data_IF_618375125880
#
_entry.id   IF_618375125880
#
_cell.length_a   1.000
_cell.length_b   1.000
_cell.length_c   1.000
_cell.angle_alpha   90.00
_cell.angle_beta   90.00
_cell.angle_gamma   90.00
#
_symmetry.space_group_name_H-M   'P 1'
#
loop_
_entity.id
_entity.type
_entity.pdbx_description
1 polymer ?
#
# COMPACT_ATOMS: atom_id res chain seq x y z
N UNK A 1 13.82 -16.52 -0.59
CA UNK A 1 13.43 -15.47 -0.89
C UNK A 1 12.36 -14.48 0.23
N UNK A 2 12.56 -13.35 -0.45
CA UNK A 2 12.56 -12.60 0.71
C UNK A 2 11.11 -11.36 -0.19
N UNK A 3 10.06 -11.12 0.29
CA UNK A 3 9.07 -10.25 -0.43
C UNK A 3 9.57 -8.88 0.21
N UNK A 4 9.67 -8.05 -0.76
CA UNK A 4 10.07 -6.66 -0.46
C UNK A 4 9.12 -5.81 -1.25
N UNK A 5 8.66 -4.63 -0.75
CA UNK A 5 7.74 -3.76 -1.61
C UNK A 5 8.68 -2.55 -1.13
N UNK A 6 8.69 -1.60 -2.41
CA UNK A 6 9.15 -0.43 -2.90
C UNK A 6 8.15 0.55 -2.55
N UNK A 7 7.75 1.83 -2.04
CA UNK A 7 6.97 2.75 -2.53
C UNK A 7 7.66 4.29 -2.90
N UNK A 8 7.07 4.37 -3.94
CA UNK A 8 7.63 6.06 -4.36
C UNK A 8 6.44 6.83 -4.57
N UNK A 9 6.33 7.87 -3.57
CA UNK A 9 6.11 8.92 -3.44
C UNK A 9 6.40 10.15 -4.22
N UNK A 10 5.87 10.86 -4.96
CA UNK A 10 6.50 11.46 -5.95
C UNK A 10 5.81 12.59 -6.64
N UNK A 11 5.60 13.57 -6.99
CA UNK A 11 5.04 14.59 -8.39
C UNK A 11 6.12 14.82 -9.40
N UNK A 12 5.00 14.83 -10.10
CA UNK A 12 5.69 15.04 -11.81
C UNK A 12 5.37 16.50 -12.05
N UNK A 13 6.15 17.13 -13.00
CA UNK A 13 6.29 18.71 -12.80
C UNK A 13 4.85 18.94 -13.94
N UNK A 14 4.15 19.77 -13.71
CA UNK A 14 2.93 20.54 -14.39
C UNK A 14 3.50 20.31 -15.52
N UNK A 15 2.06 19.37 -16.54
CA UNK A 15 2.12 18.81 -18.20
C UNK A 15 2.99 17.95 -18.73
N UNK A 16 3.72 17.50 -17.72
CA UNK A 16 4.58 16.13 -18.20
C UNK A 16 3.90 15.14 -17.70
N UNK A 17 2.59 14.66 -17.21
CA UNK A 17 1.55 14.01 -16.63
C UNK A 17 1.89 12.73 -17.83
N UNK A 18 1.57 12.99 -18.88
CA UNK A 18 1.14 11.85 -19.94
C UNK A 18 2.47 11.13 -20.23
N UNK A 19 4.10 12.21 -20.75
CA UNK A 19 5.20 11.65 -21.14
C UNK A 19 5.34 10.65 -20.07
N UNK A 20 5.80 11.16 -18.42
CA UNK A 20 5.56 10.11 -17.47
C UNK A 20 5.14 8.79 -17.44
N UNK A 21 3.65 8.86 -17.93
CA UNK A 21 2.32 7.88 -17.85
C UNK A 21 3.28 6.92 -19.15
N UNK A 22 3.83 7.49 -20.13
CA UNK A 22 4.29 6.77 -20.90
C UNK A 22 5.84 6.02 -20.88
N UNK A 23 6.42 7.17 -20.35
CA UNK A 23 7.80 6.30 -19.96
C UNK A 23 7.22 4.93 -18.74
N UNK A 24 6.79 5.61 -17.52
CA UNK A 24 6.07 4.24 -16.48
C UNK A 24 5.69 2.78 -17.09
N UNK A 25 4.82 3.14 -18.49
CA UNK A 25 3.95 2.01 -18.50
C UNK A 25 4.87 1.27 -20.05
N UNK A 26 6.05 1.83 -20.51
CA UNK A 26 6.82 1.76 -21.54
C UNK A 26 8.21 1.47 -21.30
N UNK A 27 9.12 2.52 -21.47
CA UNK A 27 10.51 2.01 -20.96
C UNK A 27 10.72 1.12 -19.43
N UNK A 28 10.33 1.97 -18.59
CA UNK A 28 10.88 1.80 -17.49
C UNK A 28 10.18 0.64 -16.60
N UNK A 29 8.77 0.23 -16.93
CA UNK A 29 7.78 -1.11 -17.04
C UNK A 29 9.03 -2.34 -17.47
N UNK A 30 9.58 -2.31 -18.82
CA UNK A 30 10.43 -2.92 -19.85
C UNK A 30 11.74 -3.26 -19.11
N UNK A 31 12.36 -2.27 -18.28
CA UNK A 31 13.52 -2.11 -17.85
C UNK A 31 13.49 -2.68 -16.60
N UNK A 32 12.26 -2.52 -15.69
CA UNK A 32 11.89 -3.58 -14.16
C UNK A 32 11.66 -5.02 -14.29
N UNK A 33 11.51 -5.21 -15.46
CA UNK A 33 10.95 -6.83 -16.25
C UNK A 33 12.27 -7.69 -16.57
N UNK A 34 13.71 -7.08 -16.16
CA UNK A 34 14.99 -7.67 -16.35
C UNK A 34 15.57 -7.29 -15.00
N UNK A 35 14.82 -6.81 -14.08
CA UNK A 35 15.58 -6.94 -13.04
C UNK A 35 14.98 -8.54 -12.19
N UNK A 36 16.04 -9.13 -11.38
CA UNK A 36 15.65 -10.22 -10.45
C UNK A 36 14.87 -10.18 -9.29
N UNK A 37 13.77 -10.77 -9.41
CA UNK A 37 12.58 -11.34 -8.48
C UNK A 37 12.03 -10.35 -8.97
N UNK A 38 11.45 -9.05 -9.74
CA UNK A 38 10.50 -8.45 -9.64
C UNK A 38 9.23 -8.83 -10.30
N UNK A 39 8.36 -8.27 -9.48
CA UNK A 39 6.69 -8.99 -9.36
C UNK A 39 6.16 -8.57 -10.46
N UNK A 40 5.81 -6.82 -9.46
CA UNK A 40 4.85 -6.04 -10.59
C UNK A 40 4.96 -4.50 -10.07
N UNK A 41 5.09 -3.75 -11.08
CA UNK A 41 4.65 -2.12 -10.57
C UNK A 41 3.44 -1.40 -11.13
N UNK A 42 3.37 -1.05 -10.52
CA UNK A 42 1.85 -0.44 -10.44
C UNK A 42 2.06 1.66 -10.15
N UNK A 43 1.15 2.46 -10.66
CA UNK A 43 1.30 3.44 -10.69
C UNK A 43 0.12 3.88 -10.16
N UNK A 44 -0.38 5.02 -9.34
CA UNK A 44 -1.62 5.39 -8.49
C UNK A 44 -1.29 7.17 -8.75
N UNK A 45 -2.64 7.65 -8.50
CA UNK A 45 -2.60 8.97 -8.63
C UNK A 45 -3.90 9.44 -6.89
N UNK A 46 -3.67 10.58 -6.25
CA UNK A 46 -3.88 10.82 -4.67
C UNK A 46 -5.43 11.07 -5.48
N UNK A 47 -5.82 10.29 -3.71
CA UNK A 47 -7.99 10.73 -4.41
C UNK A 47 -7.69 12.03 -2.99
N UNK A 48 -9.02 12.67 -3.78
CA UNK A 48 -9.34 14.06 -3.22
C UNK A 48 -10.18 13.13 -1.93
N UNK A 49 -10.83 11.98 -1.76
CA UNK A 49 -11.34 11.59 -0.91
C UNK A 49 -9.79 11.27 0.14
N UNK A 50 -9.95 11.39 1.55
CA UNK A 50 -9.17 11.08 2.22
C UNK A 50 -10.09 10.04 3.38
N UNK A 51 -9.43 9.48 4.18
CA UNK A 51 -9.86 8.97 5.69
C UNK A 51 -9.13 10.16 6.29
N UNK A 52 -8.33 10.69 6.67
CA UNK A 52 -7.70 11.50 7.50
C UNK A 52 -7.35 12.82 6.68
N UNK A 53 -8.43 14.18 6.58
CA UNK A 53 -8.65 15.20 5.29
C UNK A 53 -7.58 16.21 6.14
N UNK A 54 -7.38 15.70 7.60
CA UNK A 54 -6.44 17.33 7.99
C UNK A 54 -4.93 16.50 7.75
N UNK A 55 -4.57 15.46 7.31
CA UNK A 55 -3.23 15.03 7.04
C UNK A 55 -2.64 15.73 5.40
N UNK A 56 -1.81 16.32 5.05
CA UNK A 56 -1.10 16.74 4.09
C UNK A 56 -1.45 15.70 3.31
N UNK A 57 -1.80 15.87 1.90
CA UNK A 57 -1.45 14.94 0.72
C UNK A 57 -0.14 15.81 -0.19
N UNK A 58 1.14 15.77 0.00
CA UNK A 58 2.47 16.90 -0.62
C UNK A 58 2.58 15.90 -2.25
N UNK A 59 2.31 14.35 -2.19
CA UNK A 59 2.30 13.68 -3.26
C UNK A 59 1.26 13.55 -3.89
N UNK A 60 1.35 13.50 -5.41
CA UNK A 60 0.24 13.71 -6.22
C UNK A 60 0.55 12.12 -6.39
N UNK A 61 1.63 11.90 -6.53
CA UNK A 61 1.61 9.90 -7.10
C UNK A 61 2.80 9.34 -6.33
N UNK A 62 1.74 8.06 -6.47
CA UNK A 62 2.75 6.54 -6.08
C UNK A 62 2.90 5.96 -6.80
N UNK A 63 4.31 5.41 -6.64
CA UNK A 63 4.65 3.73 -7.66
C UNK A 63 5.09 2.77 -6.04
N UNK A 64 4.35 1.89 -6.63
CA UNK A 64 4.32 0.49 -5.35
C UNK A 64 4.97 -0.74 -6.68
N UNK A 65 6.34 -0.82 -6.27
CA UNK A 65 7.11 -1.79 -6.78
C UNK A 65 7.72 -3.07 -5.80
N UNK A 66 6.93 -4.58 -6.00
CA UNK A 66 6.93 -5.68 -5.40
C UNK A 66 8.09 -6.57 -6.21
N UNK A 67 8.54 -7.06 -5.08
CA UNK A 67 9.69 -8.49 -5.45
C UNK A 67 9.52 -9.32 -4.77
N UNK A 68 10.31 -10.28 -5.08
CA UNK A 68 10.72 -11.36 -4.71
C UNK A 68 12.70 -11.73 -4.83
N UNK A 69 12.79 -10.97 -3.61
CA UNK A 69 14.30 -10.97 -3.92
C UNK A 69 15.28 -12.03 -2.84
N UNK A 70 16.00 -13.12 -4.35
CA UNK A 70 16.50 -14.12 -3.25
C UNK A 70 17.82 -13.51 -2.30
N UNK A 71 18.84 -12.39 -2.97
CA UNK A 71 19.26 -11.66 -2.06
C UNK A 71 19.31 -10.33 -2.20
N UNK A 72 18.39 -9.56 -1.34
CA UNK A 72 18.43 -8.11 -0.84
C UNK A 72 18.87 -7.18 -0.93
N UNK A 73 19.99 -7.66 -0.52
CA UNK A 73 21.32 -6.83 -0.33
C UNK A 73 21.74 -6.26 -1.96
N UNK A 74 21.72 -6.92 -2.99
CA UNK A 74 22.27 -7.14 -4.01
C UNK A 74 21.09 -6.96 -5.50
N UNK A 75 20.27 -6.85 -4.85
CA UNK A 75 19.03 -6.97 -5.95
C UNK A 75 18.36 -5.53 -5.70
N UNK A 76 18.19 -5.29 -4.74
CA UNK A 76 17.21 -3.63 -4.02
C UNK A 76 17.91 -2.98 -5.02
N UNK A 77 19.01 -2.48 -4.48
CA UNK A 77 19.67 -1.14 -4.98
C UNK A 77 19.84 -0.97 -6.72
N UNK A 78 19.57 -2.52 -7.46
CA UNK A 78 19.48 -2.16 -8.88
C UNK A 78 18.02 -1.66 -9.41
N UNK A 79 16.85 -1.15 -8.92
CA UNK A 79 15.76 -0.38 -8.56
C UNK A 79 16.04 0.99 -8.56
N UNK A 80 16.71 1.52 -7.68
CA UNK A 80 17.27 2.83 -7.92
C UNK A 80 17.97 3.86 -8.81
N UNK A 81 18.74 3.36 -9.73
CA UNK A 81 18.95 3.62 -11.14
C UNK A 81 17.87 4.06 -12.09
N UNK A 82 17.11 3.09 -12.09
CA UNK A 82 15.81 3.13 -12.71
C UNK A 82 14.86 4.47 -12.31
N UNK A 83 14.57 4.31 -11.00
CA UNK A 83 14.31 5.34 -10.48
C UNK A 83 14.87 6.80 -10.52
N UNK A 84 15.61 6.84 -11.10
CA UNK A 84 17.01 8.05 -11.04
C UNK A 84 16.81 8.24 -12.71
N UNK A 85 16.47 7.41 -13.41
CA UNK A 85 16.05 8.07 -14.69
C UNK A 85 15.05 8.96 -15.10
N UNK A 86 13.89 8.85 -14.10
CA UNK A 86 12.64 9.16 -14.17
C UNK A 86 13.19 11.12 -13.94
N UNK A 87 14.00 11.60 -12.75
CA UNK A 87 14.50 12.81 -12.15
C UNK A 87 15.23 13.23 -13.82
N UNK A 88 16.16 12.96 -13.81
CA UNK A 88 17.27 12.65 -14.91
C UNK A 88 16.66 13.53 -16.18
N UNK A 89 15.45 12.85 -16.45
CA UNK A 89 14.66 13.17 -17.79
C UNK A 89 13.83 14.27 -17.33
N UNK A 90 13.47 14.92 -15.85
CA UNK A 90 12.71 15.26 -14.96
C UNK A 90 11.05 15.60 -15.67
N UNK A 91 10.79 13.66 -15.47
CA UNK A 91 9.48 13.40 -15.29
C UNK A 91 9.30 13.17 -13.98
N UNK A 92 9.68 13.15 -13.29
CA UNK A 92 9.69 13.74 -11.66
C UNK A 92 10.26 14.81 -11.10
N UNK A 93 9.71 15.43 -9.83
CA UNK A 93 10.37 16.32 -9.46
C UNK A 93 11.17 16.24 -8.63
N UNK A 94 12.99 16.65 -8.81
CA UNK A 94 13.45 16.39 -8.07
C UNK A 94 13.06 17.91 -6.78
N UNK A 95 12.89 17.29 -6.23
CA UNK A 95 12.03 18.20 -4.62
C UNK A 95 12.11 17.97 -3.50
N UNK A 96 12.14 18.03 -2.26
CA UNK A 96 12.10 17.76 -0.68
C UNK A 96 11.31 16.67 -0.41
N UNK A 97 10.14 17.01 -1.29
CA UNK A 97 8.98 16.33 -0.68
C UNK A 97 8.67 14.95 -1.56
N UNK A 98 9.59 14.15 -2.30
CA UNK A 98 9.48 12.78 -2.44
C UNK A 98 10.19 12.00 -1.70
N UNK A 99 9.51 10.79 -1.61
CA UNK A 99 10.20 9.76 -0.72
C UNK A 99 10.09 8.31 -1.64
N UNK A 100 11.15 7.69 -0.84
CA UNK A 100 11.17 6.17 -1.75
C UNK A 100 11.34 5.54 -0.64
N UNK A 101 10.87 4.57 0.46
CA UNK A 101 11.20 3.55 1.27
C UNK A 101 10.86 2.39 0.59
N UNK A 102 11.62 1.25 1.76
CA UNK A 102 12.02 -0.01 1.05
C UNK A 102 11.07 -0.88 2.07
N UNK A 103 10.13 -1.83 2.16
CA UNK A 103 9.96 -2.57 3.31
C UNK A 103 10.20 -3.88 2.71
N UNK A 104 10.69 -4.54 3.58
CA UNK A 104 10.67 -6.26 4.30
C UNK A 104 9.01 -6.80 4.63
N UNK A 105 8.65 -7.76 3.48
CA UNK A 105 6.97 -7.91 3.91
C UNK A 105 7.03 -9.14 4.42
N UNK A 106 6.00 -8.62 5.67
CA UNK A 106 5.92 -10.14 6.18
C UNK A 106 4.90 -11.51 6.36
N UNK A 107 4.30 -11.35 4.80
CA UNK A 107 3.66 -12.35 3.98
C UNK A 107 2.97 -11.32 2.94
N UNK A 108 2.93 -12.46 1.94
CA UNK A 108 2.05 -11.86 0.59
C UNK A 108 0.52 -11.32 1.33
N UNK A 109 -0.27 -10.64 -0.39
CA UNK A 109 -1.61 -10.31 0.32
C UNK A 109 -2.15 -11.48 0.83
N UNK A 110 -2.92 -10.51 1.85
CA UNK A 110 -4.39 -11.68 2.32
C UNK A 110 -5.57 -11.26 1.50
N UNK A 111 -6.39 -11.75 0.75
CA UNK A 111 -7.13 -11.51 -0.44
C UNK A 111 -8.54 -11.66 0.58
N UNK A 112 -9.54 -10.74 0.33
CA UNK A 112 -10.99 -10.69 0.68
C UNK A 112 -11.26 -12.13 -0.31
N UNK A 113 -12.41 -12.64 0.60
CA UNK A 113 -13.38 -13.58 -0.58
C UNK A 113 -14.07 -13.22 -1.27
N UNK A 114 -14.46 -11.05 -1.08
CA UNK A 114 -15.71 -10.66 -1.40
C UNK A 114 -14.44 -9.85 -3.18
N UNK A 115 -13.57 -9.98 -2.97
CA UNK A 115 -13.01 -10.04 -4.41
C UNK A 115 -12.83 -10.54 -5.54
N UNK A 116 -13.75 -9.34 -6.48
CA UNK A 116 -14.21 -10.15 -8.03
C UNK A 116 -13.34 -9.99 -8.81
N UNK A 117 -12.15 -11.42 -8.90
CA UNK A 117 -11.01 -11.30 -9.99
C UNK A 117 -11.40 -10.66 -11.79
N UNK A 118 -12.79 -10.58 -11.83
CA UNK A 118 -13.10 -10.60 -13.42
C UNK A 118 -12.98 -8.71 -13.05
N UNK A 119 -12.47 -8.23 -12.13
CA UNK A 119 -12.73 -6.33 -12.09
C UNK A 119 -11.34 -6.17 -11.60
N UNK A 120 -10.70 -5.02 -12.21
CA UNK A 120 -9.47 -4.35 -11.70
C UNK A 120 -9.88 -3.91 -10.75
N UNK A 121 -8.34 -3.74 -9.91
CA UNK A 121 -8.37 -2.65 -8.75
C UNK A 121 -8.48 -1.08 -8.95
N UNK A 122 -9.24 -0.72 -8.13
CA UNK A 122 -9.51 0.35 -8.25
C UNK A 122 -8.74 1.37 -7.42
N UNK A 123 -7.45 1.39 -6.84
CA UNK A 123 -6.97 1.94 -6.04
C UNK A 123 -6.03 1.16 -4.50
N UNK A 124 -5.03 2.00 -3.96
CA UNK A 124 -4.60 1.42 -3.10
C UNK A 124 -4.80 2.26 -2.12
N UNK A 125 -4.53 1.80 -0.39
CA UNK A 125 -4.27 2.73 0.60
C UNK A 125 -2.80 2.69 0.84
N UNK A 126 -1.84 3.52 1.54
CA UNK A 126 -0.53 3.24 2.36
C UNK A 126 -0.85 3.88 3.47
N UNK A 127 -0.79 3.22 4.35
CA UNK A 127 -0.96 3.36 6.41
C UNK A 127 0.43 3.03 6.51
N UNK A 128 1.53 4.42 7.11
CA UNK A 128 3.10 4.47 7.51
C UNK A 128 2.42 4.74 9.34
N UNK A 129 2.94 3.51 9.89
CA UNK A 129 2.51 3.88 11.46
C UNK A 129 3.89 3.14 12.10
N UNK A 130 3.59 3.35 13.15
CA UNK A 130 4.73 2.67 14.63
C UNK A 130 3.94 2.01 15.29
N UNK A 131 4.56 0.87 16.03
CA UNK A 131 3.66 0.53 17.24
C UNK A 131 4.41 1.29 18.54
N UNK A 132 3.90 1.40 19.68
CA UNK A 132 3.80 1.30 20.82
C UNK A 132 5.46 0.48 21.08
N UNK A 133 6.78 0.98 21.51
CA UNK A 133 7.73 0.56 21.60
C UNK A 133 7.60 -0.90 22.72
N UNK A 134 8.53 -1.77 22.86
CA UNK A 134 8.06 -2.81 23.25
C UNK A 134 6.66 -4.02 22.97
N UNK A 135 6.06 -3.17 22.50
CA UNK A 135 4.54 -4.05 22.19
C UNK A 135 4.89 -4.32 20.81
N UNK A 136 5.73 -4.57 19.85
CA UNK A 136 5.36 -4.88 18.64
C UNK A 136 4.70 -6.86 18.30
N UNK A 137 4.79 -7.90 19.26
CA UNK A 137 4.10 -8.98 19.61
C UNK A 137 3.27 -8.22 19.17
N UNK A 138 2.41 -7.77 20.20
CA UNK A 138 0.85 -7.80 20.83
C UNK A 138 0.36 -6.83 19.25
N UNK A 139 1.41 -6.03 18.52
CA UNK A 139 0.35 -5.18 17.25
C UNK A 139 0.46 -5.95 16.23
N UNK A 140 1.80 -7.36 16.06
CA UNK A 140 1.35 -8.20 14.83
C UNK A 140 0.41 -9.06 15.38
N UNK A 141 0.00 -9.61 16.42
CA UNK A 141 -1.23 -10.58 16.67
C UNK A 141 -2.22 -10.10 16.56
N UNK A 142 -2.60 -8.36 16.68
CA UNK A 142 -4.01 -8.27 16.65
C UNK A 142 -3.93 -7.82 15.80
N UNK A 143 -3.03 -6.91 14.62
CA UNK A 143 -3.12 -6.77 13.17
C UNK A 143 -3.46 -8.53 12.33
N UNK A 144 -2.96 -9.08 12.49
CA UNK A 144 -2.76 -10.68 11.75
C UNK A 144 -4.20 -11.53 12.16
N UNK A 145 -4.81 -11.44 13.44
CA UNK A 145 -5.95 -11.96 13.64
C UNK A 145 -6.69 -11.42 13.76
N UNK A 146 -6.97 -9.95 13.56
CA UNK A 146 -8.20 -9.29 13.77
C UNK A 146 -7.92 -7.97 13.27
N UNK A 147 -7.22 -6.95 13.00
CA UNK A 147 -7.89 -5.86 12.13
C UNK A 147 -7.59 -5.82 10.64
N UNK A 148 -6.85 -6.60 10.68
CA UNK A 148 -6.68 -7.23 8.73
C UNK A 148 -8.04 -7.60 8.15
N UNK A 149 -8.73 -8.80 9.41
CA UNK A 149 -10.04 -9.30 8.82
C UNK A 149 -10.71 -8.09 8.65
N UNK A 150 -11.21 -7.69 9.66
CA UNK A 150 -11.54 -6.70 9.70
C UNK A 150 -12.26 -5.94 8.51
N UNK A 151 -11.00 -5.03 7.98
CA UNK A 151 -10.49 -4.12 7.32
C UNK A 151 -11.03 -5.08 5.64
N UNK A 152 -10.41 -6.02 5.26
CA UNK A 152 -11.03 -6.71 4.09
C UNK A 152 -12.32 -7.14 4.12
N UNK A 153 -12.94 -7.06 5.41
CA UNK A 153 -14.79 -7.13 5.20
C UNK A 153 -15.14 -5.72 4.59
N UNK A 154 -14.42 -4.89 4.85
CA UNK A 154 -15.23 -3.72 4.73
C UNK A 154 -15.05 -3.70 3.09
N UNK A 155 -16.63 -3.30 2.51
CA UNK A 155 -16.86 -3.25 1.11
C UNK A 155 -16.40 -2.05 0.61
N UNK A 156 -15.41 -2.53 -0.59
CA UNK A 156 -14.05 -1.73 -1.67
C UNK A 156 -13.10 -1.98 -1.13
N UNK A 157 -12.73 -2.57 0.02
CA UNK A 157 -11.75 -3.45 0.70
C UNK A 157 -11.45 -4.66 0.50
N UNK A 158 -10.20 -5.34 -0.89
CA UNK A 158 -9.86 -6.68 -1.14
C UNK A 158 -8.70 -6.98 -0.52
N UNK A 159 -7.98 -6.66 -0.30
CA UNK A 159 -6.62 -7.00 0.32
C UNK A 159 -6.09 -6.12 0.79
N UNK A 160 -4.92 -6.88 1.69
CA UNK A 160 -3.89 -6.24 2.80
C UNK A 160 -2.32 -6.74 2.63
N UNK A 161 -2.05 -5.96 2.50
CA UNK A 161 -0.11 -6.23 3.04
C UNK A 161 0.54 -5.76 4.00
N UNK A 162 1.43 -5.80 4.45
CA UNK A 162 1.91 -5.71 5.92
C UNK A 162 3.81 -5.66 5.75
N UNK A 163 4.18 -5.01 6.04
CA UNK A 163 5.47 -5.09 5.93
C UNK A 163 6.22 -3.95 7.28
N UNK A 164 7.44 -4.46 7.97
CA UNK A 164 8.42 -3.23 8.42
C UNK A 164 9.42 -2.61 7.37
N UNK A 165 9.87 -1.55 7.82
CA UNK A 165 10.95 -0.57 7.43
C UNK A 165 11.89 -1.49 6.77
N UNK A 166 12.53 -1.60 5.74
CA UNK A 166 14.04 -2.60 5.28
C UNK A 166 15.37 -1.97 6.78
N UNK A 167 15.86 -2.50 6.33
CA UNK A 167 17.66 -1.50 6.83
C UNK A 167 18.30 -1.32 5.67
N UNK A 168 17.83 -1.89 4.55
CA UNK A 168 18.37 -1.78 3.31
C UNK A 168 17.25 -0.76 2.65
N UNK A 169 17.83 0.68 2.38
CA UNK A 169 17.15 1.55 1.53
C UNK A 169 17.63 1.70 0.45
N UNK A 170 16.98 2.08 -0.84
CA UNK A 170 17.43 2.86 -1.98
C UNK A 170 17.92 3.85 -1.98
N UNK A 171 17.29 4.70 -0.92
CA UNK A 171 17.56 6.26 -0.89
C UNK A 171 17.51 6.46 0.49
N UNK A 172 18.61 6.32 1.05
CA UNK A 172 18.41 6.61 2.98
C UNK A 172 18.42 8.01 2.92
N UNK A 173 18.02 9.22 2.05
CA UNK A 173 18.14 9.86 2.29
C UNK A 173 17.06 10.82 3.18
N UNK A 174 16.21 9.98 3.17
CA UNK A 174 14.90 11.03 4.41
C UNK A 174 14.41 9.97 5.38
N UNK A 175 14.24 10.56 6.32
CA UNK A 175 13.37 9.86 7.67
C UNK A 175 12.38 9.41 7.36
N UNK A 176 11.69 8.09 7.36
CA UNK A 176 10.64 7.31 7.13
C UNK A 176 9.51 7.59 8.50
N UNK A 177 8.27 7.94 8.58
CA UNK A 177 7.66 8.51 9.32
C UNK A 177 7.17 6.51 9.95
N UNK A 178 7.35 5.99 9.37
CA UNK A 178 6.70 4.99 9.64
C UNK A 178 7.41 3.40 9.67
N UNK A 179 7.73 3.02 10.27
CA UNK A 179 8.59 1.56 10.64
C UNK A 179 7.40 0.21 9.95
N UNK A 180 6.10 0.69 10.31
CA UNK A 180 5.46 -0.12 9.47
C UNK A 180 4.51 0.53 8.14
N UNK A 181 4.54 -0.49 7.22
CA UNK A 181 3.81 0.07 6.13
C UNK A 181 2.47 -1.17 5.92
N UNK A 182 1.04 -0.89 5.85
CA UNK A 182 0.19 -1.22 5.38
C UNK A 182 0.19 -1.13 3.94
N UNK A 183 -0.57 -1.94 3.19
CA UNK A 183 -1.05 -1.70 2.06
C UNK A 183 -2.77 -2.13 2.21
N UNK A 184 -3.40 -1.37 1.38
CA UNK A 184 -5.00 -1.87 1.50
C UNK A 184 -5.51 -1.77 0.28
N UNK A 185 -5.84 -2.90 -0.61
CA UNK A 185 -6.19 -2.75 -2.07
C UNK A 185 -7.23 -2.39 -2.29
N UNK A 186 -7.76 -1.95 -3.14
CA UNK A 186 -9.09 -1.22 -3.12
C UNK A 186 -10.22 -2.34 -4.71
N UNK A 187 -11.21 -2.23 -4.68
CA UNK A 187 -12.37 -2.45 -5.50
C UNK A 187 -13.44 -1.93 -6.02
N UNK A 188 -13.47 -0.54 -5.75
CA UNK A 188 -14.63 0.24 -5.45
C UNK A 188 -14.87 1.32 -6.42
N UNK A 189 -16.16 1.33 -7.09
CA UNK A 189 -16.61 2.29 -7.55
C UNK A 189 -16.61 3.90 -7.03
N UNK A 190 -17.11 3.85 -5.66
CA UNK A 190 -17.33 4.55 -4.50
C UNK A 190 -16.66 4.86 -3.51
N UNK A 191 -15.36 5.00 -3.72
CA UNK A 191 -14.65 5.16 -2.32
C UNK A 191 -14.92 6.22 -1.54
N UNK A 192 -15.79 7.06 -1.02
CA UNK A 192 -16.54 7.76 -0.22
C UNK A 192 -17.18 7.05 0.58
N UNK A 193 -18.06 6.21 -0.01
CA UNK A 193 -18.92 5.09 0.40
C UNK A 193 -17.95 4.13 1.62
N UNK A 194 -16.88 3.84 1.01
CA UNK A 194 -16.18 2.61 1.67
C UNK A 194 -15.57 3.08 2.61
N UNK A 195 -15.16 4.69 2.48
CA UNK A 195 -14.57 5.43 3.73
C UNK A 195 -15.68 6.06 5.07
N UNK A 196 -16.49 5.91 4.45
CA UNK A 196 -17.74 6.12 5.67
C UNK A 196 -18.00 5.06 6.05
N UNK A 197 -18.66 3.61 5.35
CA UNK A 197 -18.98 2.58 6.25
C UNK A 197 -17.24 2.13 6.98
N UNK A 198 -16.50 2.05 6.76
CA UNK A 198 -15.27 1.68 7.22
C UNK A 198 -15.18 2.70 8.85
N UNK A 199 -15.21 4.03 8.40
CA UNK A 199 -15.24 5.03 9.74
C UNK A 199 -16.31 4.68 11.01
N UNK A 200 -17.69 4.06 9.72
CA UNK A 200 -18.66 3.88 11.09
C UNK A 200 -18.28 2.37 11.95
N UNK A 201 -17.93 1.13 11.04
CA UNK A 201 -17.17 0.32 12.00
C UNK A 201 -16.35 0.40 13.14
N UNK A 202 -15.83 1.09 12.38
CA UNK A 202 -14.37 1.34 13.64
C UNK A 202 -15.00 2.86 14.92
N UNK A 203 -15.82 3.12 14.39
CA UNK A 203 -16.88 4.23 15.49
C UNK A 203 -17.89 3.35 16.12
N UNK A 204 -18.02 1.83 16.00
CA UNK A 204 -18.64 1.01 16.73
C UNK A 204 -20.19 1.53 16.07
N UNK A 205 -20.68 2.35 15.00
CA UNK A 205 -21.52 2.99 14.43
C UNK A 205 -22.08 2.36 13.12
N UNK A 206 -21.86 1.02 12.62
CA UNK A 206 -21.76 0.99 11.33
C UNK A 206 -23.94 0.61 11.16
N UNK A 207 -24.31 0.95 10.15
CA UNK A 207 -25.66 0.82 9.92
C UNK A 207 -26.19 -0.48 9.68
N UNK A 208 -25.26 -1.27 9.54
CA UNK A 208 -25.37 -2.88 9.22
C UNK A 208 -25.08 -3.67 10.14
N UNK A 209 -24.88 -2.74 11.64
CA UNK A 209 -24.85 -3.08 13.23
C UNK A 209 -23.02 -3.60 13.05
N UNK A 210 -22.41 -4.13 12.34
CA UNK A 210 -21.14 -4.32 12.48
C UNK A 210 -20.35 -3.68 12.70
N UNK A 211 -19.65 -3.86 14.34
CA UNK A 211 -18.25 -2.88 14.59
C UNK A 211 -17.01 -3.86 14.28
N UNK A 212 -15.91 -2.48 14.42
CA UNK A 212 -14.85 -3.32 14.51
C UNK A 212 -14.37 -3.29 16.27
N UNK A 213 -13.41 -3.96 16.40
CA UNK A 213 -12.93 -4.77 17.88
C UNK A 213 -12.33 -3.34 18.36
N UNK A 214 -12.54 -2.53 19.62
CA UNK A 214 -11.98 -1.70 19.68
C UNK A 214 -9.93 -1.89 19.54
N UNK A 215 -9.50 -0.58 19.29
CA UNK A 215 -8.26 -0.52 18.77
C UNK A 215 -7.27 -0.92 20.07
N UNK A 216 -6.45 -2.19 19.66
CA UNK A 216 -5.04 -2.68 20.61
C UNK A 216 -4.83 -0.88 20.97
N UNK A 217 -4.18 -1.29 22.51
CA UNK A 217 -3.77 -0.29 23.15
C UNK A 217 -2.25 -0.46 22.74
N UNK A 218 -1.77 -1.38 22.07
CA UNK A 218 -0.41 -1.61 21.34
C UNK A 218 -0.35 -0.66 19.97
N UNK A 219 -1.47 -0.24 19.65
CA UNK A 219 -1.23 0.50 18.32
C UNK A 219 -0.54 1.17 17.77
N UNK A 220 -0.44 1.74 16.67
CA UNK A 220 0.42 2.95 16.45
C UNK A 220 0.40 4.12 17.18
N UNK A 221 1.62 4.68 17.43
CA UNK A 221 1.89 5.92 18.39
C UNK A 221 2.18 7.18 17.03
N UNK A 222 2.08 6.97 16.31
CA UNK A 222 1.95 7.60 14.66
C UNK A 222 0.97 6.80 13.63
N UNK A 223 0.66 7.80 12.84
CA UNK A 223 0.20 7.15 11.68
C UNK A 223 -0.19 8.05 10.85
N UNK A 224 -0.28 7.96 9.71
CA UNK A 224 -0.55 8.78 8.18
C UNK A 224 -1.12 7.60 7.66
N UNK A 225 -2.43 7.98 6.82
CA UNK A 225 -3.26 6.78 5.61
C UNK A 225 -3.24 8.35 4.74
N UNK A 226 -2.68 7.67 3.57
CA UNK A 226 -2.65 8.23 2.02
C UNK A 226 -3.75 7.11 1.11
N UNK A 227 -4.84 7.43 0.54
CA UNK A 227 -5.48 7.06 -0.52
C UNK A 227 -5.24 7.29 -2.03
N UNK A 228 -5.00 6.41 -2.94
CA UNK A 228 -4.53 6.57 -4.17
C UNK A 228 -5.50 5.83 -5.11
N UNK A 229 -5.91 6.77 -5.98
CA UNK A 229 -6.80 5.93 -7.54
C UNK A 229 -5.59 4.70 -8.26
N UNK A 230 -5.74 4.03 -8.88
CA UNK A 230 -5.02 3.44 -9.59
C UNK A 230 -5.46 3.82 -11.03
N UNK A 231 -4.32 4.27 -11.73
CA UNK A 231 -4.00 4.90 -12.88
C UNK A 231 -3.16 3.98 -14.15
N UNK A 232 -2.28 2.87 -13.90
CA UNK A 232 -2.06 2.08 -14.36
C UNK A 232 -1.45 0.81 -13.66
N UNK A 233 -1.65 -0.57 -14.42
CA UNK A 233 -0.90 -1.48 -14.14
C UNK A 233 -2.29 -2.81 -13.97
N UNK A 234 -1.50 -3.81 -13.91
CA UNK A 234 -2.42 -4.97 -14.82
C UNK A 234 -2.45 -5.88 -13.02
N UNK A 235 -2.92 -5.43 -12.00
CA UNK A 235 -2.21 -6.00 -10.73
C UNK A 235 -3.28 -7.21 -10.64
N UNK A 236 -2.99 -8.18 -11.18
CA UNK A 236 -3.83 -9.65 -10.40
C UNK A 236 -3.06 -10.07 -9.78
N UNK A 237 -3.44 -10.38 -8.89
CA UNK A 237 -2.39 -11.17 -8.07
C UNK A 237 -2.42 -12.63 -7.70
N UNK A 238 -1.25 -12.99 -8.42
CA UNK A 238 -1.26 -13.96 -9.07
C UNK A 238 -0.52 -15.21 -8.07
N UNK A 239 -0.08 -14.92 -7.14
CA UNK A 239 -0.02 -15.00 -5.74
C UNK A 239 -0.04 -14.89 -4.27
N UNK A 240 -1.11 -14.39 -4.13
CA UNK A 240 -2.21 -13.39 -3.09
C UNK A 240 -2.70 -15.13 -2.58
N UNK A 241 -2.31 -15.18 -0.84
CA UNK A 241 -2.89 -16.27 -0.45
C UNK A 241 -4.47 -16.18 -0.12
N UNK A 242 -5.41 -16.52 -0.68
CA UNK A 242 -6.84 -16.44 0.50
C UNK A 242 -6.91 -16.38 1.30
N UNK A 243 -7.19 -15.34 2.48
CA UNK A 243 -7.31 -15.62 3.68
C UNK A 243 -8.44 -16.61 3.87
N UNK A 244 -7.81 -17.49 4.15
CA UNK A 244 -8.86 -19.05 5.17
C UNK A 244 -9.57 -19.05 6.54
N UNK A 245 -9.08 -17.67 6.62
CA UNK A 245 -9.25 -17.33 8.37
C UNK A 245 -10.97 -17.89 8.47
N UNK A 246 -11.36 -17.82 9.57
CA UNK A 246 -13.06 -18.22 10.12
C UNK A 246 -13.53 -16.50 9.96
N UNK A 247 -14.15 -16.56 8.66
CA UNK A 247 -15.22 -14.82 8.81
C UNK A 247 -16.41 -15.54 9.23
N UNK A 248 -16.66 -17.01 9.58
CA UNK A 248 -18.33 -17.34 10.07
C UNK A 248 -18.74 -15.94 11.53
N UNK A 249 -17.37 -15.63 12.20
CA UNK A 249 -17.43 -14.61 13.05
C UNK A 249 -18.40 -13.28 12.98
N UNK A 250 -17.99 -13.21 11.88
CA UNK A 250 -18.49 -11.76 11.16
C UNK A 250 -19.82 -12.11 10.18
N UNK A 251 -19.84 -13.29 9.51
CA UNK A 251 -21.17 -13.61 8.97
C UNK A 251 -22.26 -13.45 10.02
N UNK A 252 -22.58 -13.69 11.52
CA UNK A 252 -23.62 -13.66 11.87
C UNK A 252 -23.67 -11.75 12.33
N UNK A 253 -23.06 -11.17 11.84
CA UNK A 253 -23.29 -9.47 11.99
C UNK A 253 -23.56 -9.27 10.28
N UNK A 254 -23.50 -9.40 9.31
CA UNK A 254 -24.09 -9.11 8.12
C UNK A 254 -25.70 -9.50 8.09
#
# INVERSE_FOLDING_TARGET
MALYTTIHLHNVPAGREAEYAAWFDGAHRKALAGLRGFREADRYEVTPQQIMPDIPQPWRFLSVYDFDLPQPEIDLPALGPLIAEARDAGLVADDETERIYSYAMYTDWKISPNWNRAEPLSGVSIILANYVPGRHAEYQDWYENVHSVEVINVPGHVGMMRGKLSALQIEPRHYCPGDQLVLCAQQTDNLLFTLKDFSARAGGRSPSGVAMQPRSSSGSTARTVHYFRKVSGSRFWPGGIAYAGDLSVYRDLL
#
